data_IF_695390781478
#
_entry.id   IF_695390781478
#
_cell.length_a   1.000
_cell.length_b   1.000
_cell.length_c   1.000
_cell.angle_alpha   90.00
_cell.angle_beta   90.00
_cell.angle_gamma   90.00
#
_symmetry.space_group_name_H-M   'P 1'
#
loop_
_entity.id
_entity.type
_entity.pdbx_description
1 polymer ?
#
# COMPACT_ATOMS: atom_id res chain seq x y z
N UNK A 1 -22.76 -16.11 8.54
CA UNK A 1 -22.02 -16.17 8.92
C UNK A 1 -22.20 -15.22 10.51
N UNK A 2 -21.23 -15.59 11.52
CA UNK A 2 -21.85 -15.14 12.78
C UNK A 2 -20.77 -14.17 13.25
N UNK A 3 -21.42 -13.00 13.35
CA UNK A 3 -20.73 -11.56 14.07
C UNK A 3 -20.51 -11.73 15.27
N UNK A 4 -19.54 -10.95 15.85
CA UNK A 4 -18.77 -10.90 17.07
C UNK A 4 -19.68 -9.87 17.54
N UNK A 5 -20.31 -9.51 19.13
CA UNK A 5 -20.82 -8.25 19.37
C UNK A 5 -20.53 -6.99 19.49
N UNK A 6 -19.45 -7.25 19.11
CA UNK A 6 -18.56 -5.57 18.50
C UNK A 6 -18.82 -5.68 17.32
N UNK A 7 -18.87 -6.71 16.32
CA UNK A 7 -19.06 -6.18 15.24
C UNK A 7 -20.39 -5.96 14.62
N UNK A 8 -21.51 -7.10 15.49
CA UNK A 8 -22.57 -6.86 15.36
C UNK A 8 -23.34 -5.11 15.70
N UNK A 9 -22.73 -4.65 16.99
CA UNK A 9 -22.89 -3.01 17.14
C UNK A 9 -22.27 -2.05 16.10
N UNK A 10 -21.26 -2.63 15.69
CA UNK A 10 -20.30 -1.48 14.47
C UNK A 10 -21.54 -1.19 13.38
N UNK A 11 -22.44 -2.81 13.36
CA UNK A 11 -22.98 -2.52 11.69
C UNK A 11 -24.21 -1.58 12.06
N UNK A 12 -24.63 -2.13 13.31
CA UNK A 12 -26.05 -1.37 13.66
C UNK A 12 -25.55 0.61 13.85
N UNK A 13 -24.75 0.71 14.38
CA UNK A 13 -23.49 2.18 14.57
C UNK A 13 -23.64 2.87 13.63
N UNK A 14 -23.49 1.74 12.71
CA UNK A 14 -23.11 2.71 11.19
C UNK A 14 -24.39 2.72 10.42
N UNK A 15 -25.07 1.52 10.21
CA UNK A 15 -26.98 1.62 9.72
C UNK A 15 -27.48 3.18 10.37
N UNK A 16 -27.02 3.22 11.88
CA UNK A 16 -27.87 4.55 12.63
C UNK A 16 -27.20 5.62 12.07
N UNK A 17 -25.62 6.21 12.12
CA UNK A 17 -25.29 7.23 11.55
C UNK A 17 -25.75 7.49 10.24
N UNK A 18 -25.92 6.35 9.17
CA UNK A 18 -26.53 6.87 7.85
C UNK A 18 -27.76 7.39 7.48
N UNK A 19 -28.65 6.89 8.82
CA UNK A 19 -30.32 7.40 9.09
C UNK A 19 -30.45 8.40 9.45
N UNK A 20 -29.03 8.66 10.41
CA UNK A 20 -29.14 10.19 11.35
C UNK A 20 -29.15 11.59 10.50
N UNK A 21 -30.37 12.53 10.89
CA UNK A 21 -30.91 13.93 10.20
C UNK A 21 -29.60 14.37 10.74
N UNK A 22 -29.62 15.46 9.76
CA UNK A 22 -27.71 16.39 10.26
C UNK A 22 -26.33 15.04 10.99
N UNK A 23 -26.35 14.08 10.42
CA UNK A 23 -25.62 13.06 10.17
C UNK A 23 -23.73 14.49 10.04
N UNK A 24 -23.00 13.75 10.97
CA UNK A 24 -21.71 14.00 10.48
C UNK A 24 -21.21 12.95 9.00
N UNK A 25 -20.50 13.87 7.60
CA UNK A 25 -20.13 13.22 6.78
C UNK A 25 -19.48 11.69 6.85
N UNK A 26 -18.29 12.32 7.89
CA UNK A 26 -17.04 10.72 8.14
C UNK A 26 -17.74 10.10 9.51
N UNK A 27 -17.43 8.76 9.37
CA UNK A 27 -18.00 7.52 10.06
C UNK A 27 -16.64 6.88 10.26
N UNK A 28 -16.10 6.66 11.47
CA UNK A 28 -14.79 6.15 11.22
C UNK A 28 -14.57 4.77 12.35
N UNK A 29 -14.72 4.23 11.48
CA UNK A 29 -14.60 2.55 12.01
C UNK A 29 -13.00 1.98 11.68
N UNK A 30 -12.74 2.28 13.27
CA UNK A 30 -10.60 1.42 13.56
C UNK A 30 -11.02 0.44 13.54
N UNK A 31 -9.67 -0.46 14.03
CA UNK A 31 -9.61 -1.87 14.42
C UNK A 31 -8.43 -2.35 13.94
N UNK A 32 -7.63 -3.00 14.90
CA UNK A 32 -6.41 -3.80 14.36
C UNK A 32 -6.62 -5.11 13.61
N UNK A 33 -5.41 -5.45 12.91
CA UNK A 33 -5.35 -6.58 12.23
C UNK A 33 -6.06 -7.76 12.74
N UNK A 34 -7.02 -8.67 11.80
CA UNK A 34 -7.30 -9.73 12.43
C UNK A 34 -8.89 -9.15 12.63
N UNK A 35 -9.49 -8.32 12.80
CA UNK A 35 -10.77 -7.95 13.48
C UNK A 35 -11.83 -7.66 12.60
N UNK A 36 -11.52 -8.05 11.75
CA UNK A 36 -12.64 -8.11 10.56
C UNK A 36 -13.11 -6.89 9.81
N UNK A 37 -12.08 -5.72 9.69
CA UNK A 37 -12.90 -4.42 9.21
C UNK A 37 -13.29 -4.51 7.88
N UNK A 38 -12.72 -5.02 6.84
CA UNK A 38 -12.89 -5.31 5.69
C UNK A 38 -14.29 -6.09 5.19
N UNK A 39 -14.65 -7.04 5.86
CA UNK A 39 -15.74 -7.76 6.01
C UNK A 39 -16.80 -6.81 6.64
N UNK A 40 -16.69 -6.34 8.00
CA UNK A 40 -17.86 -5.47 8.19
C UNK A 40 -17.96 -4.38 7.11
N UNK A 41 -17.12 -3.91 6.62
CA UNK A 41 -17.73 -2.90 5.38
C UNK A 41 -18.43 -3.05 4.35
N UNK A 42 -17.86 -4.48 3.64
CA UNK A 42 -18.80 -5.12 2.83
C UNK A 42 -19.89 -5.71 3.06
N UNK A 43 -20.77 -5.68 4.17
CA UNK A 43 -21.40 -6.42 5.07
C UNK A 43 -22.83 -4.83 5.21
N UNK A 44 -21.94 -3.53 5.60
CA UNK A 44 -22.33 -2.88 6.16
C UNK A 44 -22.97 -1.91 4.63
N UNK A 45 -21.82 -2.04 3.61
CA UNK A 45 -21.79 -1.70 2.08
C UNK A 45 -23.46 -2.54 1.36
N UNK A 46 -23.37 -4.07 1.71
CA UNK A 46 -24.83 -4.54 1.14
C UNK A 46 -26.27 -4.31 1.36
N UNK A 47 -25.70 -3.56 2.62
CA UNK A 47 -27.36 -2.79 3.07
C UNK A 47 -27.33 -1.48 2.67
N UNK A 48 -26.98 -1.15 1.84
CA UNK A 48 -26.85 0.28 1.26
C UNK A 48 -28.03 0.08 0.25
N UNK A 49 -28.96 1.28 0.51
CA UNK A 49 -29.76 1.12 -1.05
C UNK A 49 -28.91 2.26 -2.04
N UNK A 50 -28.60 2.08 -3.31
CA UNK A 50 -27.78 2.61 -4.22
C UNK A 50 -26.25 2.28 -3.97
N UNK A 51 -25.42 2.85 -5.02
CA UNK A 51 -24.44 2.58 -5.40
C UNK A 51 -23.28 3.26 -3.67
N UNK A 52 -22.11 1.91 -3.83
CA UNK A 52 -21.43 2.16 -2.71
C UNK A 52 -20.28 1.52 -3.45
N UNK A 53 -19.22 3.16 -3.34
CA UNK A 53 -17.74 3.10 -3.86
C UNK A 53 -16.74 2.89 -2.77
N UNK A 54 -16.34 1.79 -3.27
CA UNK A 54 -14.63 1.41 -2.42
C UNK A 54 -13.42 2.29 -2.97
N UNK A 55 -12.13 2.52 -1.84
CA UNK A 55 -11.63 3.41 -2.00
C UNK A 55 -10.43 3.09 -1.30
N UNK A 56 -9.14 3.03 -1.75
CA UNK A 56 -8.02 3.74 -0.71
C UNK A 56 -7.24 4.75 -1.27
N UNK A 57 -5.98 4.78 -0.40
CA UNK A 57 -4.70 5.72 -0.67
C UNK A 57 -3.54 5.47 -2.17
N UNK A 58 -3.60 4.47 -1.97
CA UNK A 58 -2.78 3.82 -2.87
C UNK A 58 -3.63 2.53 -3.58
N UNK A 59 -2.62 2.69 -4.95
CA UNK A 59 -3.36 1.64 -5.84
C UNK A 59 -3.49 0.17 -5.65
N UNK A 60 -2.07 -0.37 -5.24
CA UNK A 60 -2.04 -1.43 -4.27
C UNK A 60 -2.65 -1.62 -3.33
N UNK A 61 -3.28 -0.88 -2.78
CA UNK A 61 -4.73 -1.49 -1.46
C UNK A 61 -5.89 -1.34 -1.77
N UNK A 62 -6.19 -0.46 -3.18
CA UNK A 62 -7.43 -1.05 -3.87
C UNK A 62 -6.99 -1.94 -4.59
N UNK A 63 -6.34 -2.27 -5.20
CA UNK A 63 -6.14 -4.02 -5.34
C UNK A 63 -6.23 -4.96 -4.43
N UNK A 64 -5.61 -4.63 -3.09
CA UNK A 64 -6.14 -6.13 -2.17
C UNK A 64 -7.26 -5.67 -2.10
N UNK A 65 -7.93 -4.35 -1.69
CA UNK A 65 -9.71 -4.56 -1.46
C UNK A 65 -10.30 -5.33 -2.62
N UNK A 66 -10.22 -5.37 -3.70
CA UNK A 66 -10.69 -6.04 -5.29
C UNK A 66 -10.19 -7.53 -4.57
N UNK A 67 -9.31 -8.06 -4.47
CA UNK A 67 -9.06 -9.54 -4.18
C UNK A 67 -9.87 -9.77 -2.91
N UNK A 68 -9.91 -8.96 -1.84
CA UNK A 68 -11.20 -9.48 -0.57
C UNK A 68 -13.06 -8.76 -1.00
N UNK A 69 -12.92 -8.65 -2.07
CA UNK A 69 -14.08 -8.85 -2.90
C UNK A 69 -15.44 -7.67 -2.87
N UNK A 70 -14.21 -6.38 -2.55
CA UNK A 70 -14.58 -4.58 -3.02
C UNK A 70 -14.74 -4.82 -4.41
N UNK A 71 -15.57 -5.23 -4.86
CA UNK A 71 -15.55 -4.52 -6.87
C UNK A 71 -15.64 -3.75 -6.83
N UNK A 72 -15.01 -2.77 -7.94
CA UNK A 72 -14.57 -1.63 -8.12
C UNK A 72 -13.79 -0.85 -7.57
N UNK A 73 -13.35 -1.82 -6.36
CA UNK A 73 -12.28 -0.55 -5.60
C UNK A 73 -11.35 0.03 -6.56
N UNK A 74 -10.97 1.52 -6.23
CA UNK A 74 -10.03 2.46 -6.72
C UNK A 74 -9.13 3.32 -5.57
N UNK A 75 -8.42 4.38 -6.70
CA UNK A 75 -7.67 5.31 -5.88
C UNK A 75 -8.70 6.60 -5.41
N UNK A 76 -8.91 7.12 -4.12
CA UNK A 76 -9.01 8.50 -4.12
C UNK A 76 -9.13 9.09 -5.23
N UNK A 77 -7.50 9.10 -5.45
CA UNK A 77 -7.75 10.06 -6.59
C UNK A 77 -8.16 10.00 -7.94
N UNK A 78 -8.24 8.85 -7.93
CA UNK A 78 -9.32 7.96 -9.45
C UNK A 78 -10.46 8.29 -9.76
N UNK A 79 -10.74 7.88 -8.28
CA UNK A 79 -12.55 8.23 -7.93
C UNK A 79 -12.80 10.26 -7.93
N UNK A 80 -12.40 11.14 -7.57
CA UNK A 80 -12.13 12.49 -7.77
C UNK A 80 -11.23 13.34 -8.77
N UNK A 81 -10.41 12.79 -9.82
CA UNK A 81 -9.34 13.83 -10.06
C UNK A 81 -10.07 13.14 -11.50
N UNK A 82 -9.78 14.04 -12.50
CA UNK A 82 -10.06 14.10 -13.72
C UNK A 82 -9.12 14.62 -14.91
N UNK A 83 -7.91 13.73 -15.38
CA UNK A 83 -6.96 14.50 -16.41
C UNK A 83 -8.07 15.74 -17.39
N UNK A 84 -7.26 17.03 -17.74
CA UNK A 84 -8.00 17.74 -18.21
C UNK A 84 -6.36 18.16 -18.88
N UNK A 85 -6.60 18.50 -20.66
CA UNK A 85 -5.55 19.33 -21.04
C UNK A 85 -6.00 20.48 -21.78
N UNK A 86 -4.97 21.11 -21.37
CA UNK A 86 -4.71 22.75 -21.01
C UNK A 86 -3.57 23.05 -22.03
N UNK A 87 -3.87 23.92 -23.33
CA UNK A 87 -2.81 24.36 -23.42
C UNK A 87 -2.20 25.57 -22.83
N UNK A 88 -0.95 25.48 -23.30
CA UNK A 88 -0.17 26.21 -22.63
C UNK A 88 -0.03 27.36 -24.18
N UNK A 89 -0.15 28.73 -23.55
CA UNK A 89 -0.03 29.76 -24.31
C UNK A 89 0.99 30.90 -24.20
N UNK A 90 1.69 31.54 -24.85
CA UNK A 90 2.88 32.40 -25.13
C UNK A 90 1.90 33.60 -24.75
N UNK A 91 3.25 34.66 -24.17
CA UNK A 91 2.72 35.68 -24.13
C UNK A 91 1.80 36.73 -25.32
N UNK A 92 1.58 36.05 -26.51
CA UNK A 92 1.16 36.52 -27.11
C UNK A 92 0.01 35.80 -27.75
N UNK A 93 -0.69 34.99 -26.92
CA UNK A 93 -1.83 33.69 -26.64
C UNK A 93 -1.58 33.09 -27.84
N UNK A 94 -0.67 32.55 -28.23
CA UNK A 94 -0.72 31.23 -29.46
C UNK A 94 -0.68 30.29 -28.44
N UNK A 95 -0.91 28.95 -28.98
CA UNK A 95 -1.05 27.74 -27.99
C UNK A 95 1.11 27.22 -28.59
N UNK A 96 1.24 27.27 -27.23
CA UNK A 96 3.46 26.56 -27.05
C UNK A 96 3.22 24.94 -26.86
N UNK A 97 1.87 24.47 -26.27
CA UNK A 97 2.03 23.55 -25.61
C UNK A 97 0.73 22.84 -25.54
N UNK A 98 0.59 21.30 -24.67
CA UNK A 98 -0.49 21.04 -24.37
C UNK A 98 0.10 20.69 -23.09
N UNK A 99 -0.70 20.72 -21.78
CA UNK A 99 -0.02 20.37 -20.16
C UNK A 99 -1.53 19.68 -19.89
N UNK A 100 -1.46 18.69 -19.17
CA UNK A 100 -2.02 17.63 -18.65
C UNK A 100 -2.29 18.15 -17.13
N UNK A 101 -3.66 18.34 -16.92
CA UNK A 101 -3.59 19.27 -15.29
C UNK A 101 -4.75 17.75 -14.98
N UNK A 102 -4.63 17.53 -13.53
CA UNK A 102 -5.42 16.62 -13.08
C UNK A 102 -6.05 17.69 -11.88
N UNK A 103 -7.60 18.01 -12.19
CA UNK A 103 -8.80 18.88 -11.69
C UNK A 103 -9.82 18.03 -11.04
N UNK A 104 -10.55 18.66 -9.88
CA UNK A 104 -11.62 17.97 -9.43
C UNK A 104 -12.72 17.75 -10.58
N UNK A 105 -13.07 16.62 -10.41
CA UNK A 105 -14.12 15.88 -11.37
C UNK A 105 -15.63 16.17 -11.02
N UNK A 106 -16.45 17.35 -11.48
CA UNK A 106 -17.70 17.74 -10.98
C UNK A 106 -18.54 16.80 -11.15
N UNK A 107 -18.37 16.07 -12.21
CA UNK A 107 -19.27 14.60 -12.28
C UNK A 107 -18.82 13.39 -11.87
N UNK A 108 -18.06 13.76 -10.67
CA UNK A 108 -17.17 12.06 -9.64
C UNK A 108 -18.73 11.44 -9.67
N UNK A 109 -18.57 10.09 -9.65
CA UNK A 109 -19.75 9.03 -9.28
C UNK A 109 -19.51 9.05 -7.57
N UNK A 110 -18.62 9.51 -7.07
CA UNK A 110 -18.56 10.05 -5.39
C UNK A 110 -19.77 11.01 -4.80
N UNK A 111 -20.43 11.87 -6.16
CA UNK A 111 -21.36 13.26 -6.23
C UNK A 111 -22.48 12.12 -6.08
N UNK A 112 -22.83 10.82 -6.92
CA UNK A 112 -24.24 10.28 -6.43
C UNK A 112 -24.20 9.37 -5.73
N UNK A 113 -23.05 8.72 -4.83
CA UNK A 113 -23.19 7.33 -4.33
C UNK A 113 -24.24 7.66 -2.72
N UNK A 114 -24.25 6.73 -2.45
CA UNK A 114 -25.26 6.62 -1.42
C UNK A 114 -23.73 6.04 -0.32
N UNK A 115 -22.72 6.20 -0.21
CA UNK A 115 -22.11 5.42 0.46
C UNK A 115 -20.30 5.79 -0.22
N UNK A 116 -19.63 6.19 0.39
CA UNK A 116 -17.89 5.57 0.22
C UNK A 116 -17.17 4.83 0.84
N UNK A 117 -16.23 4.05 0.69
CA UNK A 117 -15.49 3.23 1.67
C UNK A 117 -14.71 3.40 1.43
N UNK A 118 -13.71 4.11 2.45
CA UNK A 118 -12.23 4.23 2.16
C UNK A 118 -11.23 3.52 3.41
N UNK A 119 -10.13 2.48 2.67
CA UNK A 119 -9.63 2.22 3.80
C UNK A 119 -8.24 2.40 2.97
N UNK A 120 -7.01 1.97 4.22
CA UNK A 120 -6.02 2.67 4.33
C UNK A 120 -5.78 4.13 4.28
N UNK A 121 -6.66 5.01 5.16
CA UNK A 121 -6.76 6.08 5.29
C UNK A 121 -5.86 7.05 5.89
N UNK A 122 -4.86 6.37 6.65
CA UNK A 122 -3.87 6.62 7.41
C UNK A 122 -2.97 7.87 6.48
N UNK A 123 -2.62 7.38 5.43
CA UNK A 123 -1.91 8.04 4.33
C UNK A 123 -2.57 9.06 3.50
N UNK A 124 -3.69 9.60 3.91
CA UNK A 124 -4.44 10.75 3.01
C UNK A 124 -4.18 11.86 3.75
N UNK A 125 -3.29 12.96 2.57
CA UNK A 125 -3.60 14.13 3.25
C UNK A 125 -4.75 15.02 3.26
N UNK A 126 -4.48 16.58 4.01
CA UNK A 126 -5.38 17.58 3.83
C UNK A 126 -5.92 18.04 2.52
N UNK A 127 -4.93 17.84 1.45
CA UNK A 127 -6.16 18.19 0.31
C UNK A 127 -7.14 17.46 -0.14
N UNK A 128 -6.15 15.93 -0.35
CA UNK A 128 -7.09 14.84 -0.91
C UNK A 128 -8.23 14.75 0.06
N UNK A 129 -8.52 14.67 1.32
CA UNK A 129 -9.46 14.95 2.44
C UNK A 129 -10.61 15.65 2.43
N UNK A 130 -9.89 17.32 1.95
CA UNK A 130 -10.93 18.60 1.45
C UNK A 130 -11.33 18.02 0.73
N UNK A 131 -10.66 17.69 -0.56
CA UNK A 131 -11.44 17.38 -1.92
C UNK A 131 -12.35 16.53 -1.57
N UNK A 132 -12.00 15.36 -1.06
CA UNK A 132 -13.19 14.15 -1.26
C UNK A 132 -14.43 14.70 -0.47
N UNK A 133 -14.38 15.23 0.50
CA UNK A 133 -15.51 15.80 1.59
C UNK A 133 -16.62 17.26 0.42
N UNK A 134 -15.62 17.67 -0.27
CA UNK A 134 -16.56 18.66 -0.84
C UNK A 134 -17.30 18.03 -1.65
N UNK A 135 -17.65 16.64 -2.02
CA UNK A 135 -18.81 15.81 -2.46
C UNK A 135 -20.05 16.09 -1.71
N UNK A 136 -20.18 15.96 -0.51
CA UNK A 136 -20.75 15.83 0.72
C UNK A 136 -21.35 14.58 0.57
N UNK A 137 -21.24 13.60 -0.06
CA UNK A 137 -21.36 11.97 -0.04
C UNK A 137 -20.59 11.42 1.73
N UNK A 138 -21.42 10.50 1.83
CA UNK A 138 -21.42 10.33 3.51
C UNK A 138 -19.69 9.07 3.45
N UNK A 139 -19.02 9.10 4.19
CA UNK A 139 -17.46 8.34 3.93
C UNK A 139 -17.80 7.55 5.01
N UNK A 140 -17.79 6.12 5.17
CA UNK A 140 -17.27 5.26 6.36
C UNK A 140 -15.38 5.07 6.03
N UNK A 141 -14.77 5.54 7.05
CA UNK A 141 -13.33 5.29 7.18
C UNK A 141 -13.01 4.08 7.77
N UNK A 142 -12.07 3.58 7.47
CA UNK A 142 -11.34 2.39 7.88
C UNK A 142 -9.71 2.16 8.41
N UNK A 143 -9.74 2.17 9.34
CA UNK A 143 -8.27 2.46 9.73
C UNK A 143 -7.36 1.59 10.93
N UNK A 144 -6.47 1.20 11.01
CA UNK A 144 -5.53 0.61 11.87
C UNK A 144 -4.60 1.37 12.83
N UNK A 145 -5.09 2.21 14.04
CA UNK A 145 -3.96 2.97 14.54
C UNK A 145 -3.01 2.24 15.15
N UNK A 146 -2.69 1.02 15.04
CA UNK A 146 -1.21 0.42 15.23
C UNK A 146 -0.11 0.30 14.35
N UNK A 147 -0.84 0.84 12.62
CA UNK A 147 -0.10 0.71 11.56
C UNK A 147 0.86 2.17 11.48
N UNK A 148 1.98 2.23 11.28
CA UNK A 148 2.82 3.26 11.16
C UNK A 148 1.94 4.26 9.95
N UNK A 149 2.48 5.91 10.74
CA UNK A 149 1.70 7.25 10.41
C UNK A 149 2.57 7.40 9.19
N UNK A 150 1.85 8.12 7.75
CA UNK A 150 2.33 8.40 6.68
C UNK A 150 3.80 9.02 7.07
N UNK A 151 5.07 9.18 5.89
CA UNK A 151 6.23 9.36 6.08
C UNK A 151 6.32 11.06 6.35
N UNK A 152 4.89 12.00 5.72
CA UNK A 152 4.81 13.43 5.75
C UNK A 152 3.63 13.70 5.91
N UNK A 153 3.48 14.67 6.53
CA UNK A 153 1.69 15.07 7.32
C UNK A 153 1.21 14.23 8.03
N UNK A 154 0.19 14.87 8.53
CA UNK A 154 -0.80 14.03 9.24
C UNK A 154 -2.33 13.21 8.40
N UNK A 155 -2.06 11.93 9.03
CA UNK A 155 -3.44 11.37 8.38
C UNK A 155 -4.81 12.02 8.69
N UNK A 156 -5.43 12.99 8.23
CA UNK A 156 -6.64 13.03 8.42
C UNK A 156 -7.52 12.39 8.91
N UNK A 157 -7.68 11.88 8.33
CA UNK A 157 -8.96 10.45 9.07
C UNK A 157 -8.85 9.91 10.37
N UNK A 158 -7.51 9.90 10.56
CA UNK A 158 -6.69 9.45 11.26
C UNK A 158 -6.29 10.06 12.97
N UNK A 159 -6.95 11.49 12.36
CA UNK A 159 -6.49 12.57 13.93
C UNK A 159 -7.26 12.13 14.66
N UNK A 160 -8.03 12.08 14.56
CA UNK A 160 -9.54 12.36 15.45
C UNK A 160 -9.61 10.61 16.26
N UNK A 161 -10.55 10.79 17.02
CA UNK A 161 -10.91 9.17 17.72
C UNK A 161 -12.14 8.46 16.89
N UNK A 162 -12.16 7.51 16.52
CA UNK A 162 -13.08 6.40 16.42
C UNK A 162 -14.13 6.36 16.51
N UNK A 163 -15.14 5.99 16.07
CA UNK A 163 -16.36 6.21 16.22
C UNK A 163 -16.65 4.79 16.72
N UNK A 164 -16.39 3.66 16.11
CA UNK A 164 -15.75 2.55 16.39
C UNK A 164 -15.01 2.02 16.49
N UNK A 165 -14.44 1.45 17.56
CA UNK A 165 -12.85 0.86 17.55
C UNK A 165 -13.21 -0.81 17.79
N UNK A 166 -12.73 -1.73 16.87
CA UNK A 166 -12.89 -3.33 16.86
C UNK A 166 -11.59 -3.75 17.05
N UNK A 167 -11.44 -4.54 18.70
CA UNK A 167 -10.38 -4.96 19.30
C UNK A 167 -10.59 -6.67 19.29
N UNK A 168 -12.14 -7.06 18.78
CA UNK A 168 -12.14 -8.77 18.98
C UNK A 168 -11.90 -9.29 17.83
N UNK A 169 -10.83 -10.09 17.81
CA UNK A 169 -9.71 -11.00 16.70
C UNK A 169 -10.78 -11.89 16.70
N UNK A 170 -11.41 -12.50 15.35
CA UNK A 170 -12.19 -13.00 14.76
C UNK A 170 -11.73 -14.21 15.14
N UNK A 171 -13.24 -15.86 15.22
CA UNK A 171 -12.27 -16.96 16.33
C UNK A 171 -11.65 -17.58 15.03
N UNK A 172 -11.72 -17.75 13.76
CA UNK A 172 -10.52 -18.06 12.65
C UNK A 172 -9.08 -17.43 12.87
N UNK A 173 -9.05 -16.00 13.30
CA UNK A 173 -7.92 -15.45 13.19
C UNK A 173 -7.29 -15.70 14.71
N UNK A 174 -7.78 -16.25 15.80
CA UNK A 174 -7.82 -16.50 17.00
C UNK A 174 -5.79 -16.84 17.05
N UNK A 175 -6.29 -18.51 16.03
CA UNK A 175 -5.00 -19.15 16.44
C UNK A 175 -3.98 -18.48 15.10
N UNK A 176 -4.09 -17.43 14.57
CA UNK A 176 -3.17 -17.23 13.35
C UNK A 176 -1.73 -16.59 14.22
N UNK A 177 -0.72 -17.03 13.60
CA UNK A 177 0.22 -16.76 14.66
C UNK A 177 0.92 -15.39 13.79
N UNK A 178 0.34 -14.81 13.09
CA UNK A 178 0.68 -13.37 13.04
C UNK A 178 0.19 -12.16 13.73
N UNK A 179 -1.13 -12.79 13.55
CA UNK A 179 -2.13 -11.84 14.82
C UNK A 179 -1.66 -12.06 16.02
N UNK A 180 -1.38 -12.94 16.65
CA UNK A 180 -0.54 -13.28 17.52
C UNK A 180 0.45 -12.40 17.97
N UNK A 181 2.02 -12.41 17.22
CA UNK A 181 2.91 -11.72 16.99
C UNK A 181 2.83 -10.51 17.02
N UNK A 182 1.76 -9.51 16.06
CA UNK A 182 1.54 -8.60 15.75
C UNK A 182 0.88 -7.73 17.39
N UNK A 183 -0.01 -9.01 17.98
CA UNK A 183 -0.89 -8.08 19.11
C UNK A 183 0.28 -8.15 20.11
N UNK A 184 1.36 -8.92 20.88
CA UNK A 184 2.49 -9.16 21.54
C UNK A 184 3.17 -7.82 21.13
N UNK A 185 3.60 -6.82 19.78
CA UNK A 185 4.41 -5.88 19.78
C UNK A 185 3.55 -5.08 19.71
N UNK A 186 2.12 -4.74 19.74
CA UNK A 186 0.96 -3.94 19.91
C UNK A 186 1.20 -3.34 21.23
N UNK A 187 1.12 -4.68 21.83
CA UNK A 187 1.17 -4.15 23.23
C UNK A 187 2.35 -4.17 24.71
N UNK A 188 3.56 -3.57 23.52
CA UNK A 188 4.90 -3.10 24.01
C UNK A 188 5.71 -4.69 24.41
N UNK A 189 5.11 -5.64 23.78
CA UNK A 189 5.70 -7.20 24.35
C UNK A 189 7.09 -7.23 23.37
N UNK A 190 8.04 -8.02 23.60
CA UNK A 190 9.19 -8.52 22.73
C UNK A 190 8.81 -9.85 22.28
N UNK A 191 9.04 -10.36 20.87
CA UNK A 191 9.04 -10.94 19.71
C UNK A 191 10.13 -12.33 20.73
N UNK A 192 9.71 -13.52 21.19
CA UNK A 192 10.90 -14.52 21.44
C UNK A 192 11.10 -15.76 20.73
N UNK A 193 12.42 -15.57 20.29
CA UNK A 193 12.97 -16.96 19.63
C UNK A 193 12.15 -18.53 19.51
N UNK A 194 11.54 -18.74 18.16
CA UNK A 194 10.45 -20.05 18.22
C UNK A 194 9.78 -20.50 16.92
N UNK A 195 9.39 -21.11 16.80
CA UNK A 195 8.71 -21.60 16.03
C UNK A 195 7.01 -21.07 16.22
N UNK A 196 5.96 -20.48 15.42
CA UNK A 196 4.76 -20.21 15.76
C UNK A 196 3.53 -20.39 14.60
N UNK A 197 3.60 -21.82 14.93
CA UNK A 197 2.33 -22.68 13.73
C UNK A 197 3.60 -22.61 12.47
N UNK A 198 3.29 -22.00 11.06
CA UNK A 198 3.74 -21.73 10.13
C UNK A 198 4.89 -20.44 10.09
N UNK A 199 4.94 -19.54 11.08
CA UNK A 199 5.48 -18.83 10.93
C UNK A 199 6.62 -19.08 12.36
N UNK A 200 7.89 -17.88 12.13
CA UNK A 200 8.79 -18.57 12.87
C UNK A 200 9.43 -16.94 13.29
N UNK A 201 9.73 -17.05 14.44
CA UNK A 201 11.29 -16.14 15.42
C UNK A 201 12.05 -16.59 15.06
N UNK A 202 13.36 -16.20 14.26
CA UNK A 202 14.92 -16.34 14.24
C UNK A 202 15.71 -15.54 14.59
N UNK A 203 16.71 -16.41 14.82
CA UNK A 203 18.44 -15.03 15.09
C UNK A 203 18.51 -14.74 13.71
N UNK A 204 19.35 -13.65 13.90
CA UNK A 204 20.25 -13.20 12.16
C UNK A 204 20.99 -14.12 11.92
N UNK A 205 21.91 -15.62 12.76
CA UNK A 205 22.94 -16.34 12.64
C UNK A 205 21.64 -17.39 11.74
N UNK A 206 20.69 -17.19 12.01
CA UNK A 206 19.82 -18.23 11.23
C UNK A 206 19.46 -17.90 9.71
N UNK A 207 19.55 -16.96 9.44
CA UNK A 207 19.25 -15.88 8.55
C UNK A 207 20.06 -16.63 7.58
N UNK A 208 19.39 -17.59 6.52
CA UNK A 208 20.40 -18.51 5.25
C UNK A 208 19.59 -17.87 3.61
N UNK A 209 20.21 -18.53 3.00
CA UNK A 209 19.92 -18.12 1.58
C UNK A 209 18.70 -18.95 1.27
N UNK A 210 18.34 -19.99 1.97
CA UNK A 210 17.01 -20.96 1.53
C UNK A 210 16.11 -20.49 2.12
N UNK A 211 16.25 -19.72 3.71
CA UNK A 211 15.40 -18.51 4.12
C UNK A 211 14.72 -17.91 3.50
N UNK A 212 15.36 -16.70 2.43
CA UNK A 212 15.61 -15.62 1.90
C UNK A 212 15.10 -16.11 0.72
N UNK A 213 15.21 -17.34 0.14
CA UNK A 213 14.65 -17.56 -1.44
C UNK A 213 13.52 -18.48 -1.29
N UNK A 214 12.58 -18.62 -0.05
CA UNK A 214 11.30 -18.96 0.05
C UNK A 214 10.31 -18.03 0.61
N UNK A 215 10.65 -16.93 1.20
CA UNK A 215 9.81 -16.14 1.07
C UNK A 215 9.49 -15.82 -0.56
N UNK A 216 8.23 -14.66 -0.20
CA UNK A 216 7.33 -14.21 -1.94
C UNK A 216 7.94 -12.79 -1.46
N UNK A 217 8.07 -12.20 -0.06
CA UNK A 217 8.50 -10.86 -0.34
C UNK A 217 9.59 -10.84 0.97
N UNK A 218 10.43 -9.98 0.63
CA UNK A 218 11.60 -9.70 2.15
C UNK A 218 11.21 -8.23 2.40
N UNK A 219 10.71 -7.82 3.57
CA UNK A 219 10.96 -6.46 4.44
C UNK A 219 11.92 -6.16 5.41
N UNK A 220 12.28 -5.17 5.15
CA UNK A 220 13.42 -4.72 5.98
C UNK A 220 13.10 -3.13 6.62
N UNK A 221 13.88 -1.85 7.34
CA UNK A 221 13.67 -1.34 7.58
C UNK A 221 14.40 -0.11 7.34
N UNK A 222 15.55 -0.26 6.77
CA UNK A 222 16.27 0.92 6.28
C UNK A 222 16.91 0.40 4.76
N UNK A 223 16.72 2.04 4.33
CA UNK A 223 16.88 1.87 2.74
C UNK A 223 18.12 1.29 2.40
N UNK A 224 19.16 1.58 3.25
CA UNK A 224 20.30 0.69 3.50
C UNK A 224 20.56 -0.66 2.94
N UNK A 225 19.65 -1.78 4.42
CA UNK A 225 19.50 -3.02 4.48
C UNK A 225 18.79 -3.22 2.83
N UNK A 226 18.07 -2.62 2.72
CA UNK A 226 17.21 -2.76 1.74
C UNK A 226 17.96 -2.87 -0.14
N UNK A 227 18.45 -2.11 -0.09
CA UNK A 227 20.00 -1.86 -1.09
C UNK A 227 20.93 -3.14 -1.51
N UNK A 228 21.33 -3.32 0.27
CA UNK A 228 22.37 -4.60 0.24
C UNK A 228 21.64 -6.42 -0.08
N UNK A 229 20.66 -6.18 0.18
CA UNK A 229 19.91 -7.38 0.15
C UNK A 229 19.18 -7.16 -1.21
N UNK A 230 18.95 -6.65 -1.83
CA UNK A 230 18.55 -6.66 -3.62
C UNK A 230 19.62 -6.81 -4.36
N UNK A 231 20.98 -6.22 -3.98
CA UNK A 231 22.31 -6.54 -4.59
C UNK A 231 23.05 -7.58 -4.12
N UNK A 232 22.66 -8.50 -2.73
CA UNK A 232 22.77 -9.98 -2.36
C UNK A 232 22.20 -10.64 -3.39
N UNK A 233 20.42 -11.15 -3.58
CA UNK A 233 20.00 -11.23 -4.23
C UNK A 233 20.26 -11.29 -5.69
N UNK A 234 20.53 -10.19 -6.37
CA UNK A 234 21.08 -10.31 -7.81
C UNK A 234 22.51 -11.14 -8.02
N UNK A 235 23.85 -10.90 -7.08
CA UNK A 235 24.61 -11.87 -6.97
C UNK A 235 24.39 -13.16 -6.85
N UNK A 236 23.41 -13.55 -6.16
CA UNK A 236 23.59 -15.01 -5.90
C UNK A 236 22.53 -16.06 -7.29
N UNK A 237 21.77 -14.99 -7.89
CA UNK A 237 21.63 -15.39 -9.17
C UNK A 237 22.43 -15.03 -10.24
N UNK A 238 23.88 -14.79 -10.24
CA UNK A 238 25.19 -14.57 -11.02
C UNK A 238 24.69 -13.00 -11.72
N UNK A 239 24.25 -12.12 -11.19
CA UNK A 239 23.80 -11.22 -12.08
C UNK A 239 24.62 -9.88 -11.51
N UNK A 240 24.89 -8.88 -12.64
CA UNK A 240 25.42 -7.47 -11.73
C UNK A 240 24.57 -6.67 -11.44
N UNK A 241 24.85 -6.42 -9.99
CA UNK A 241 23.74 -5.40 -8.91
C UNK A 241 23.33 -4.42 -9.01
N UNK A 242 24.10 -3.72 -10.93
CA UNK A 242 23.94 -2.58 -11.19
C UNK A 242 22.57 -2.37 -12.95
N UNK A 243 23.03 -3.46 -13.72
CA UNK A 243 22.46 -3.91 -14.91
C UNK A 243 21.32 -4.60 -14.88
N UNK A 244 19.82 -3.89 -15.24
CA UNK A 244 18.65 -5.40 -14.82
C UNK A 244 18.92 -6.30 -16.06
N UNK A 245 18.35 -7.46 -15.61
CA UNK A 245 18.05 -8.47 -17.07
C UNK A 245 17.11 -9.01 -16.63
N UNK A 246 16.89 -9.84 -17.85
CA UNK A 246 15.30 -10.70 -17.83
C UNK A 246 15.12 -11.65 -16.56
N UNK A 247 13.56 -11.68 -15.89
CA UNK A 247 13.46 -12.60 -14.85
C UNK A 247 13.38 -11.65 -13.46
N UNK A 248 14.39 -10.37 -13.39
CA UNK A 248 14.51 -9.43 -12.45
C UNK A 248 13.21 -8.86 -11.83
N UNK A 249 13.15 -8.45 -10.64
CA UNK A 249 11.98 -8.47 -9.40
C UNK A 249 12.35 -6.76 -9.37
N UNK A 250 11.18 -6.33 -10.20
CA UNK A 250 11.09 -4.48 -10.01
C UNK A 250 10.07 -4.08 -8.76
N UNK A 251 9.99 -2.86 -8.18
CA UNK A 251 9.49 -1.94 -7.46
C UNK A 251 8.85 -1.09 -8.28
N UNK A 252 7.86 -0.67 -8.30
CA UNK A 252 7.37 0.73 -8.88
C UNK A 252 7.08 1.91 -8.54
N UNK A 253 8.05 3.02 -8.41
CA UNK A 253 8.22 3.96 -7.36
C UNK A 253 7.37 5.36 -7.45
N UNK A 254 6.72 5.58 -9.04
CA UNK A 254 5.62 5.89 -9.04
C UNK A 254 4.55 5.86 -10.37
N UNK A 255 3.33 6.56 -9.54
CA UNK A 255 2.35 6.11 -10.88
C UNK A 255 2.56 6.58 -11.67
N UNK A 256 2.13 6.09 -13.07
CA UNK A 256 1.94 6.20 -14.47
C UNK A 256 0.89 5.64 -15.35
N UNK A 257 -0.18 6.73 -15.52
CA UNK A 257 -1.80 6.35 -15.64
C UNK A 257 -1.63 5.13 -16.82
N UNK A 258 -0.59 6.22 -17.69
CA UNK A 258 -1.12 5.59 -19.28
C UNK A 258 -0.61 4.59 -19.34
N UNK A 259 0.28 3.75 -18.92
CA UNK A 259 1.18 2.65 -18.39
C UNK A 259 0.62 1.67 -17.33
N UNK A 260 -0.29 2.01 -17.17
CA UNK A 260 -1.33 0.96 -15.75
C UNK A 260 0.03 1.03 -14.46
N UNK A 261 0.93 1.98 -14.55
CA UNK A 261 1.92 1.43 -13.38
C UNK A 261 1.29 1.94 -11.94
N UNK A 262 1.71 1.65 -10.65
CA UNK A 262 0.99 2.14 -9.73
C UNK A 262 2.19 2.01 -8.46
N UNK A 263 2.77 2.96 -7.52
CA UNK A 263 3.66 3.22 -7.01
C UNK A 263 3.34 1.94 -5.97
N UNK A 264 4.49 1.12 -5.67
CA UNK A 264 4.45 -0.07 -4.92
C UNK A 264 4.23 -1.46 -5.78
N UNK A 265 3.82 -1.01 -6.84
CA UNK A 265 3.45 -2.64 -7.77
C UNK A 265 5.14 -3.37 -7.92
N UNK A 266 4.86 -4.37 -7.97
CA UNK A 266 5.62 -5.61 -8.30
C UNK A 266 5.49 -5.88 -9.99
N UNK A 267 6.77 -5.76 -10.27
CA UNK A 267 6.95 -6.47 -11.74
C UNK A 267 8.17 -7.11 -12.21
N UNK A 268 7.96 -8.16 -12.92
CA UNK A 268 9.00 -9.17 -13.06
C UNK A 268 9.45 -8.23 -14.41
N UNK A 269 10.75 -8.29 -14.99
CA UNK A 269 10.89 -7.87 -16.24
C UNK A 269 11.20 -9.37 -17.33
N UNK A 270 10.25 -9.23 -17.92
CA UNK A 270 9.87 -10.06 -18.93
C UNK A 270 11.05 -10.12 -20.56
N UNK A 271 11.68 -8.78 -20.58
CA UNK A 271 12.22 -8.70 -21.81
C UNK A 271 13.32 -7.29 -21.36
N UNK A 272 14.63 -7.22 -21.85
CA UNK A 272 15.09 -5.89 -21.56
C UNK A 272 15.31 -5.74 -23.28
N UNK A 273 14.84 -4.86 -23.89
CA UNK A 273 14.49 -4.42 -25.64
C UNK A 273 16.38 -3.65 -25.64
N UNK A 274 16.87 -3.05 -24.76
CA UNK A 274 18.25 -2.42 -24.90
C UNK A 274 18.49 -1.47 -23.49
N UNK A 275 19.91 -1.13 -23.95
CA UNK A 275 20.69 0.02 -23.01
C UNK A 275 20.63 1.05 -23.77
N UNK A 276 21.19 2.36 -23.19
CA UNK A 276 21.66 3.21 -23.74
C UNK A 276 22.02 3.95 -23.16
N UNK A 277 23.20 5.42 -22.65
CA UNK A 277 23.97 5.78 -22.33
C UNK A 277 23.36 5.79 -21.05
N UNK A 278 21.90 6.73 -20.48
CA UNK A 278 21.56 7.16 -19.70
C UNK A 278 20.11 5.66 -18.81
N UNK A 279 20.12 4.80 -19.51
CA UNK A 279 19.08 4.08 -18.81
C UNK A 279 18.97 2.55 -19.73
N UNK A 280 17.84 2.09 -19.68
CA UNK A 280 17.20 0.56 -20.18
C UNK A 280 15.37 0.56 -20.49
N UNK A 281 15.50 0.10 -21.68
CA UNK A 281 14.13 0.05 -22.39
C UNK A 281 13.79 -1.46 -21.93
N UNK A 282 13.07 -1.71 -20.86
CA UNK A 282 12.67 -3.06 -20.61
C UNK A 282 10.93 -3.48 -21.14
N UNK A 283 10.86 -4.50 -21.53
CA UNK A 283 9.21 -5.15 -21.02
C UNK A 283 8.85 -5.38 -19.84
N UNK A 284 7.98 -5.24 -19.00
CA UNK A 284 7.83 -5.60 -17.48
C UNK A 284 6.50 -6.23 -17.42
N UNK A 285 6.19 -7.33 -16.38
CA UNK A 285 5.02 -7.86 -16.56
C UNK A 285 4.88 -7.26 -15.42
N UNK A 286 3.12 -7.60 -14.88
CA UNK A 286 2.88 -7.09 -13.55
C UNK A 286 2.72 -8.38 -12.44
N UNK A 287 3.13 -8.24 -11.34
CA UNK A 287 3.01 -9.33 -10.55
C UNK A 287 1.81 -9.76 -9.84
N UNK A 288 0.70 -8.50 -9.74
CA UNK A 288 -0.45 -8.68 -9.13
C UNK A 288 -1.33 -8.67 -9.82
N UNK A 289 -1.08 -8.41 -11.31
CA UNK A 289 -2.09 -8.31 -12.20
C UNK A 289 -2.36 -9.21 -13.20
N UNK A 290 -2.45 -10.12 -13.36
CA UNK A 290 -2.25 -11.10 -14.67
C UNK A 290 -2.68 -10.86 -15.95
N UNK A 291 -1.63 -10.97 -17.13
CA UNK A 291 -2.11 -10.41 -18.17
C UNK A 291 -1.17 -9.21 -18.65
N UNK A 292 -0.98 -8.79 -17.23
CA UNK A 292 -0.58 -7.06 -17.75
C UNK A 292 0.71 -6.17 -17.89
N UNK A 293 0.87 -6.09 -18.89
CA UNK A 293 2.17 -5.65 -19.45
C UNK A 293 2.50 -4.47 -19.58
N UNK A 294 4.26 -3.66 -19.58
CA UNK A 294 3.94 -2.33 -19.88
C UNK A 294 5.61 -2.26 -20.60
N UNK A 295 5.80 -1.41 -21.40
CA UNK A 295 6.90 -0.88 -21.54
C UNK A 295 7.67 0.02 -21.38
N UNK A 296 8.67 0.00 -20.79
CA UNK A 296 9.18 1.10 -19.12
C UNK A 296 10.64 1.05 -19.66
N UNK A 297 10.90 3.12 -19.86
CA UNK A 297 12.25 3.34 -20.17
C UNK A 297 12.25 3.33 -18.10
N UNK A 298 13.87 3.29 -18.15
CA UNK A 298 13.90 3.13 -16.35
C UNK A 298 15.93 3.84 -16.42
N UNK A 299 15.89 4.51 -15.77
CA UNK A 299 17.12 5.45 -15.79
C UNK A 299 17.87 4.82 -14.99
N UNK A 300 19.86 4.59 -14.97
CA UNK A 300 20.23 3.43 -14.68
C UNK A 300 20.45 4.16 -13.34
N UNK A 301 20.52 5.45 -12.51
CA UNK A 301 21.03 5.69 -11.31
C UNK A 301 19.67 4.84 -10.30
N UNK A 302 18.61 4.84 -10.74
CA UNK A 302 17.57 4.01 -9.59
C UNK A 302 17.95 2.68 -9.72
N UNK A 303 19.07 2.12 -10.39
CA UNK A 303 19.55 0.75 -9.96
C UNK A 303 20.82 1.15 -9.38
N UNK A 304 21.13 1.75 -9.49
CA UNK A 304 22.75 2.27 -9.09
C UNK A 304 22.72 2.64 -7.13
N UNK A 305 21.21 3.02 -7.35
CA UNK A 305 20.96 3.65 -6.01
C UNK A 305 21.28 4.67 -5.77
N UNK A 306 21.63 6.16 -6.86
CA UNK A 306 22.15 7.31 -6.61
C UNK A 306 20.67 8.60 -7.60
N UNK A 307 19.73 7.39 -7.38
CA UNK A 307 18.46 7.88 -7.80
C UNK A 307 18.26 9.72 -7.57
N UNK A 308 18.80 10.27 -5.90
CA UNK A 308 19.07 11.52 -5.89
C UNK A 308 19.39 12.95 -6.96
N UNK A 309 20.70 12.35 -7.33
CA UNK A 309 21.05 12.90 -8.25
C UNK A 309 20.23 13.08 -9.54
N UNK A 310 19.79 12.70 -10.60
CA UNK A 310 18.63 12.64 -11.50
C UNK A 310 18.51 14.12 -10.98
N UNK A 311 18.67 14.98 -12.45
CA UNK A 311 18.27 15.90 -12.41
C UNK A 311 16.53 15.97 -12.83
N UNK A 312 15.57 16.99 -12.14
CA UNK A 312 14.40 16.88 -12.53
C UNK A 312 13.85 17.41 -13.92
N UNK A 313 14.46 17.42 -15.02
CA UNK A 313 14.54 17.96 -15.88
C UNK A 313 14.49 16.70 -16.77
N UNK A 314 15.33 15.87 -16.55
CA UNK A 314 15.65 14.25 -17.43
C UNK A 314 14.93 13.23 -16.29
N UNK A 315 14.46 13.28 -15.47
CA UNK A 315 13.19 12.82 -14.76
C UNK A 315 11.78 12.78 -15.11
N UNK A 316 11.43 13.69 -16.27
CA UNK A 316 10.74 13.65 -17.55
C UNK A 316 10.45 12.98 -18.73
N UNK A 317 9.47 12.42 -19.01
CA UNK A 317 9.60 11.14 -19.49
C UNK A 317 10.12 9.75 -19.10
N UNK A 318 10.38 9.23 -18.53
CA UNK A 318 11.12 8.23 -18.18
C UNK A 318 10.23 7.65 -16.79
N UNK A 319 10.21 6.40 -16.49
CA UNK A 319 9.64 5.79 -15.21
C UNK A 319 10.42 5.38 -14.12
N UNK A 320 10.09 5.24 -13.34
CA UNK A 320 10.89 5.19 -11.86
C UNK A 320 10.55 3.54 -11.18
N UNK A 321 11.56 3.05 -11.46
CA UNK A 321 12.05 2.03 -10.90
C UNK A 321 13.46 1.43 -10.18
N UNK A 322 13.24 0.64 -9.47
CA UNK A 322 14.33 -0.35 -8.51
C UNK A 322 14.34 -1.48 -8.24
N UNK A 323 14.84 -2.30 -7.95
CA UNK A 323 14.98 -3.55 -7.38
C UNK A 323 13.70 -3.85 -6.51
N UNK A 324 13.54 -4.89 -6.77
CA UNK A 324 11.82 -5.31 -5.69
C UNK A 324 12.19 -6.29 -5.15
N UNK A 325 13.01 -7.04 -5.22
CA UNK A 325 13.60 -8.26 -3.84
C UNK A 325 13.42 -8.01 -2.52
N UNK A 326 13.43 -7.10 -2.02
CA UNK A 326 13.09 -6.17 -0.83
C UNK A 326 12.95 -4.44 -0.93
N UNK A 327 11.74 -5.03 -0.04
CA UNK A 327 11.30 -3.41 0.25
C UNK A 327 11.15 -2.95 1.59
N UNK A 328 11.35 -2.00 2.09
CA UNK A 328 11.21 -1.27 3.06
C UNK A 328 9.78 -1.01 3.78
N UNK A 329 9.34 -1.59 5.16
CA UNK A 329 8.07 -1.53 5.58
C UNK A 329 7.50 -0.25 5.59
N UNK A 330 7.81 0.47 5.09
CA UNK A 330 6.89 1.77 4.43
C UNK A 330 6.69 1.84 2.86
N UNK A 331 7.36 1.24 2.30
CA UNK A 331 7.19 1.11 0.81
C UNK A 331 6.03 -0.14 0.69
N UNK A 332 5.92 -1.30 1.35
CA UNK A 332 5.60 -1.85 2.01
C UNK A 332 3.57 -1.80 2.64
N UNK A 333 3.25 -0.81 2.93
CA UNK A 333 2.02 -0.40 3.48
C UNK A 333 1.10 -0.33 2.06
N UNK A 334 -0.55 -0.85 2.37
CA UNK A 334 -1.57 -1.22 1.44
C UNK A 334 -0.85 -2.61 0.65
N UNK A 335 -0.21 -3.19 0.62
CA UNK A 335 0.10 -4.45 -0.19
C UNK A 335 0.08 -5.52 1.06
N UNK A 336 0.15 -6.64 0.60
CA UNK A 336 -0.03 -7.94 1.39
C UNK A 336 0.67 -9.35 0.41
N UNK A 337 0.87 -10.05 1.20
CA UNK A 337 2.01 -11.34 0.75
C UNK A 337 1.54 -12.15 1.61
N UNK A 338 1.50 -13.44 0.78
CA UNK A 338 1.25 -15.04 1.57
C UNK A 338 2.13 -15.31 2.55
N UNK A 339 3.83 -15.26 2.40
CA UNK A 339 4.78 -15.29 2.87
C UNK A 339 5.58 -14.42 2.61
N UNK A 340 6.01 -13.98 4.01
CA UNK A 340 6.95 -12.39 4.17
C UNK A 340 7.80 -12.87 5.33
N UNK A 341 9.20 -12.50 5.16
CA UNK A 341 11.04 -12.69 5.44
C UNK A 341 10.87 -11.04 5.80
N UNK A 342 10.54 -10.68 7.36
CA UNK A 342 10.63 -9.55 7.73
C UNK A 342 12.11 -9.31 8.52
N UNK A 343 12.53 -8.65 8.33
CA UNK A 343 14.11 -8.28 9.38
C UNK A 343 13.67 -6.93 10.26
N UNK A 344 13.57 -7.02 11.65
CA UNK A 344 13.30 -6.68 12.33
C UNK A 344 14.65 -5.24 12.79
N UNK A 345 14.51 -4.35 11.90
CA UNK A 345 15.26 -3.19 11.75
C UNK A 345 14.27 -2.22 13.38
N UNK A 346 13.79 -2.87 13.61
CA UNK A 346 12.32 -1.57 14.17
C UNK A 346 12.93 -0.66 15.16
N UNK A 347 14.22 -1.09 15.81
CA UNK A 347 14.93 -0.33 16.79
C UNK A 347 15.35 1.04 16.28
N UNK A 348 15.83 1.26 15.23
CA UNK A 348 16.03 2.23 14.48
C UNK A 348 15.05 3.52 13.86
N UNK A 349 13.39 3.25 14.70
CA UNK A 349 12.18 3.97 14.36
C UNK A 349 12.32 4.65 15.90
N UNK A 350 12.47 3.93 16.73
CA UNK A 350 12.45 4.81 18.34
C UNK A 350 11.07 4.82 18.95
N UNK A 351 10.43 6.00 19.19
CA UNK A 351 9.03 5.71 19.37
C UNK A 351 8.17 4.98 18.31
N UNK A 352 8.48 4.79 17.25
CA UNK A 352 7.70 4.63 16.15
C UNK A 352 7.43 2.85 15.72
N UNK A 353 8.90 2.33 16.68
CA UNK A 353 9.78 0.66 16.79
C UNK A 353 7.90 -0.12 16.76
N UNK A 354 7.69 0.19 17.70
CA UNK A 354 6.13 -0.90 17.67
C UNK A 354 5.31 -0.74 16.39
N UNK A 355 5.14 0.07 16.18
CA UNK A 355 3.92 0.68 14.89
C UNK A 355 4.95 0.10 13.49
N UNK A 356 6.20 0.05 13.59
CA UNK A 356 6.67 -0.35 12.72
C UNK A 356 6.91 -2.28 12.21
N UNK A 357 7.36 -2.35 13.66
CA UNK A 357 6.94 -4.04 13.45
C UNK A 357 6.07 -4.63 13.17
N UNK A 358 4.92 -3.69 13.69
CA UNK A 358 3.60 -4.35 13.62
C UNK A 358 2.97 -4.45 12.58
N UNK A 359 3.70 -3.13 11.24
CA UNK A 359 3.15 -2.52 9.83
C UNK A 359 3.92 -3.98 9.25
N UNK A 360 4.79 -4.48 9.36
CA UNK A 360 5.67 -5.60 8.46
C UNK A 360 5.16 -6.74 8.86
N UNK A 361 4.53 -7.31 10.03
CA UNK A 361 4.30 -8.19 10.57
C UNK A 361 2.51 -8.58 9.59
N UNK A 362 1.81 -7.42 9.50
CA UNK A 362 0.79 -7.41 9.36
C UNK A 362 0.51 -7.55 7.96
N UNK A 363 1.75 -7.35 7.09
CA UNK A 363 2.18 -7.62 5.91
C UNK A 363 1.63 -9.14 5.22
N UNK A 364 2.06 -9.74 5.86
CA UNK A 364 2.24 -11.55 5.79
C UNK A 364 0.03 -11.65 5.96
N UNK A 365 -0.13 -12.68 5.17
CA UNK A 365 -1.31 -12.90 4.91
C UNK A 365 -1.51 -14.75 6.01
N UNK A 366 -0.42 -15.38 5.02
CA UNK A 366 -0.48 -16.97 5.70
C UNK A 366 0.93 -16.82 6.93
N UNK A 367 2.28 -16.84 6.40
CA UNK A 367 3.12 -16.86 6.63
C UNK A 367 3.80 -15.94 6.91
N UNK A 368 4.57 -15.72 8.23
CA UNK A 368 6.03 -14.28 8.63
C UNK A 368 6.89 -15.21 9.38
N UNK A 369 8.03 -14.92 8.35
CA UNK A 369 9.34 -15.45 9.73
C UNK A 369 10.30 -14.23 9.71
N UNK A 370 10.65 -13.83 10.88
CA UNK A 370 10.54 -12.62 11.53
C UNK A 370 12.52 -12.87 11.77
N UNK A 371 13.26 -12.32 11.34
CA UNK A 371 14.81 -12.51 12.05
C UNK A 371 15.53 -10.74 12.95
N UNK A 372 15.52 -11.26 13.80
CA UNK A 372 15.79 -10.47 14.82
C UNK A 372 17.28 -10.02 14.78
N UNK A 373 17.34 -8.89 14.55
CA UNK A 373 19.06 -8.64 14.25
C UNK A 373 19.43 -7.97 15.62
#
# INVERSE_FOLDING_TARGET
MTWSGQQDRALHEIAAWRRAPGRKQIFRLFGFAGTGKTTLARAAAAEVRGTVLFAAFTGKAALVLRSKGCEGASTIHSLIYRAFEIEERDASGNVVGVKIRYCLDPFSAVAAAALVIVDECSMVNEKLARDLLSFGTPILVLGDPAQLPPVRGEGVFTAEQPDVMLTEIHRQAADNPIIHLSTKVREGGRLARGDYGDSRVIDIGRFTPEVEAGSDQILVGLNRTRRTLNARARRRLGRDPNYPEAGDRLVCLKNNKDKGLLNGGLWDIAEVEGFDEDGVDLRIASCDVEGQRADVYVRREFFEGCEETIPPAERRGTDEFTYGYALTVHKAQGSQWDDVLLIDESSAFRENRARHLYTGLTRAAERVTVVLS
#
